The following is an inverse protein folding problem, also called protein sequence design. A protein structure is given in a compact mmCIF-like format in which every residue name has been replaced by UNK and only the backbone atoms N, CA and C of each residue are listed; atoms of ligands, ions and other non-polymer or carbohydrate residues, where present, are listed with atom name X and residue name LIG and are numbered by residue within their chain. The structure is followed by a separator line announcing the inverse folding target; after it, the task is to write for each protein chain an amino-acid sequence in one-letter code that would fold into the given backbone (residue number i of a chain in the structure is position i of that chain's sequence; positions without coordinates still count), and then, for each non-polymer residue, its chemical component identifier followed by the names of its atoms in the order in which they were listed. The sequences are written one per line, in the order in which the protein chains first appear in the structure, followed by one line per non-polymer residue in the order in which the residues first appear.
data_IF_353091913846
#
_entry.id   IF_353091913846
#
_cell.length_a   1.000
_cell.length_b   1.000
_cell.length_c   1.000
_cell.angle_alpha   90.00
_cell.angle_beta   90.00
_cell.angle_gamma   90.00
#
_symmetry.space_group_name_H-M   'P 1'
#
loop_
_entity.id
_entity.type
_entity.pdbx_description
1 polymer ?
2 polymer ?
3 non-polymer ?
4 water ?
#
loop_
_entity_poly.entity_id
_entity_poly.type
_entity_poly.pdbx_seq_one_letter_code
_entity_poly.pdbx_strand_id
2 'polydeoxyribonucleotide' '(DA)(DA)(DA)(DG)(DC)(DC)(DC)(DC)(DT)(DA)(DG)(DC)(DT)(DT)(DT)(DT)(DA)(DG)(DC)(DT)(DA)(DT)(DG)(DG)(DG)(DG)' ?
#
# COMPACT_ATOMS: atom_id res chain seq x y z
N UNK A 9 -11.71 -9.25 5.67
CA UNK A 9 -11.12 -8.32 4.71
C UNK A 9 -11.83 -8.39 3.37
N UNK A 10 -12.17 -7.22 2.84
CA UNK A 10 -12.85 -7.13 1.56
C UNK A 10 -11.91 -6.55 0.51
N UNK A 11 -11.91 -7.16 -0.67
CA UNK A 11 -11.06 -6.71 -1.76
C UNK A 11 -11.89 -6.03 -2.83
N UNK A 12 -11.30 -5.04 -3.49
CA UNK A 12 -11.94 -4.33 -4.58
C UNK A 12 -11.00 -4.56 -5.76
N UNK A 13 -11.31 -3.95 -6.89
CA UNK A 13 -10.47 -4.10 -8.06
C UNK A 13 -10.74 -2.96 -9.02
N UNK A 14 -9.72 -2.52 -9.75
CA UNK A 14 -9.94 -1.51 -10.77
C UNK A 14 -10.05 -2.38 -12.04
N UNK A 15 -9.64 -1.89 -13.20
CA UNK A 15 -9.77 -2.73 -14.38
C UNK A 15 -8.69 -3.80 -14.43
N UNK A 16 -7.61 -3.58 -13.70
CA UNK A 16 -6.52 -4.53 -13.76
C UNK A 16 -5.93 -5.07 -12.46
N UNK A 17 -6.34 -4.52 -11.32
CA UNK A 17 -5.75 -4.92 -10.06
C UNK A 17 -6.77 -5.29 -8.99
N UNK A 18 -6.47 -6.34 -8.24
CA UNK A 18 -7.31 -6.79 -7.13
C UNK A 18 -6.52 -6.22 -5.96
N UNK A 19 -7.19 -5.53 -5.04
CA UNK A 19 -6.43 -4.92 -3.96
C UNK A 19 -7.21 -4.61 -2.69
N UNK A 20 -6.43 -4.32 -1.65
CA UNK A 20 -6.90 -3.91 -0.33
C UNK A 20 -5.74 -3.02 0.10
N UNK A 21 -5.94 -1.72 0.04
CA UNK A 21 -4.88 -0.81 0.40
C UNK A 21 -5.37 0.21 1.41
N UNK A 22 -5.10 -0.08 2.68
CA UNK A 22 -5.48 0.80 3.76
C UNK A 22 -4.25 1.55 4.22
N UNK A 23 -4.39 2.84 4.51
CA UNK A 23 -3.27 3.65 4.97
C UNK A 23 -3.69 4.48 6.17
N UNK A 24 -2.82 4.55 7.17
CA UNK A 24 -3.06 5.38 8.34
C UNK A 24 -2.20 6.60 7.99
N UNK A 25 -2.88 7.68 7.63
CA UNK A 25 -2.24 8.92 7.23
C UNK A 25 -2.39 9.96 8.35
N UNK A 26 -1.32 10.69 8.63
CA UNK A 26 -1.40 11.71 9.65
C UNK A 26 -0.63 12.94 9.17
N UNK A 27 -1.16 14.12 9.46
CA UNK A 27 -0.46 15.34 9.11
C UNK A 27 -0.90 16.43 10.09
N UNK A 28 -0.03 17.41 10.33
CA UNK A 28 -0.36 18.47 11.28
C UNK A 28 -0.37 19.84 10.62
N UNK A 29 -1.02 20.83 11.26
CA UNK A 29 -1.01 22.16 10.65
C UNK A 29 0.40 22.73 10.83
N UNK A 30 0.69 23.85 10.18
CA UNK A 30 2.00 24.46 10.25
C UNK A 30 2.41 24.81 11.68
N UNK A 31 3.69 24.61 11.99
CA UNK A 31 4.25 24.88 13.30
C UNK A 31 3.38 24.20 14.36
N UNK A 32 2.69 23.12 13.99
CA UNK A 32 1.82 22.42 14.94
C UNK A 32 0.89 23.33 15.75
N UNK A 33 0.50 24.46 15.17
CA UNK A 33 -0.42 25.37 15.85
C UNK A 33 -1.67 24.54 16.15
N UNK A 34 -2.17 24.65 17.37
CA UNK A 34 -3.35 23.89 17.77
C UNK A 34 -4.63 24.54 17.22
N UNK A 35 -4.79 24.55 15.90
CA UNK A 35 -5.94 25.17 15.26
C UNK A 35 -7.08 24.23 14.92
N UNK A 36 -6.79 22.94 14.87
CA UNK A 36 -7.82 21.94 14.53
C UNK A 36 -8.74 21.77 15.72
N UNK A 37 -9.60 22.76 15.94
CA UNK A 37 -10.54 22.77 17.05
C UNK A 37 -11.85 23.41 16.59
N UNK A 38 -12.92 23.19 17.36
CA UNK A 38 -14.21 23.77 17.04
C UNK A 38 -14.67 23.65 15.60
N UNK A 39 -15.25 24.73 15.09
CA UNK A 39 -15.75 24.76 13.72
C UNK A 39 -14.70 24.42 12.68
N UNK A 40 -13.44 24.77 12.94
CA UNK A 40 -12.36 24.45 11.98
C UNK A 40 -12.24 22.95 11.85
N UNK A 41 -12.22 22.28 12.99
CA UNK A 41 -12.12 20.83 13.06
C UNK A 41 -13.30 20.17 12.33
N UNK A 42 -14.52 20.59 12.65
CA UNK A 42 -15.69 20.00 12.02
C UNK A 42 -15.74 20.29 10.51
N UNK A 43 -15.32 21.49 10.10
CA UNK A 43 -15.32 21.84 8.69
C UNK A 43 -14.31 21.02 7.93
N UNK A 44 -13.11 20.90 8.50
CA UNK A 44 -11.99 20.14 7.93
C UNK A 44 -12.42 18.72 7.58
N UNK A 45 -13.04 18.03 8.54
CA UNK A 45 -13.49 16.66 8.31
C UNK A 45 -14.49 16.60 7.16
N UNK A 46 -15.40 17.58 7.07
CA UNK A 46 -16.39 17.62 6.00
C UNK A 46 -15.74 17.79 4.64
N UNK A 47 -14.72 18.63 4.58
CA UNK A 47 -14.01 18.85 3.33
C UNK A 47 -13.28 17.56 2.95
N UNK A 48 -12.66 16.91 3.93
CA UNK A 48 -11.93 15.66 3.67
C UNK A 48 -12.87 14.58 3.15
N UNK A 49 -14.08 14.52 3.72
CA UNK A 49 -15.07 13.55 3.32
C UNK A 49 -15.49 13.78 1.87
N UNK A 50 -15.73 15.03 1.49
CA UNK A 50 -16.13 15.30 0.12
C UNK A 50 -14.98 15.05 -0.85
N UNK A 51 -13.75 15.34 -0.44
CA UNK A 51 -12.61 15.08 -1.31
C UNK A 51 -12.48 13.57 -1.52
N UNK A 52 -12.63 12.80 -0.44
CA UNK A 52 -12.54 11.35 -0.53
C UNK A 52 -13.67 10.78 -1.39
N UNK A 53 -14.87 11.34 -1.21
CA UNK A 53 -16.03 10.89 -1.96
C UNK A 53 -15.77 11.02 -3.46
N UNK A 54 -15.33 12.20 -3.90
CA UNK A 54 -15.07 12.37 -5.32
C UNK A 54 -13.81 11.67 -5.81
N UNK A 55 -12.82 11.47 -4.95
CA UNK A 55 -11.61 10.77 -5.37
C UNK A 55 -11.75 9.26 -5.16
N UNK A 56 -12.98 8.82 -4.93
CA UNK A 56 -13.28 7.42 -4.74
C UNK A 56 -12.44 6.77 -3.64
N UNK A 57 -12.17 7.52 -2.58
CA UNK A 57 -11.40 7.02 -1.44
C UNK A 57 -12.34 6.68 -0.30
N UNK A 58 -12.07 5.60 0.41
CA UNK A 58 -12.94 5.23 1.51
C UNK A 58 -12.34 5.53 2.87
N UNK A 59 -12.94 6.50 3.56
CA UNK A 59 -12.49 6.91 4.89
C UNK A 59 -13.05 5.92 5.90
N UNK A 60 -12.22 4.97 6.33
CA UNK A 60 -12.66 3.98 7.29
C UNK A 60 -12.83 4.61 8.69
N UNK A 61 -11.97 5.56 9.01
CA UNK A 61 -12.01 6.23 10.30
C UNK A 61 -11.20 7.51 10.14
N UNK A 62 -11.60 8.56 10.85
CA UNK A 62 -10.90 9.84 10.76
C UNK A 62 -11.17 10.65 12.02
N UNK A 63 -10.11 11.02 12.73
CA UNK A 63 -10.25 11.79 13.95
C UNK A 63 -9.19 12.88 14.02
N UNK A 64 -9.53 13.98 14.69
CA UNK A 64 -8.65 15.14 14.84
C UNK A 64 -8.20 15.34 16.29
N UNK A 65 -6.95 15.75 16.49
CA UNK A 65 -6.40 16.05 17.81
C UNK A 65 -6.39 17.60 17.67
N UNK A 66 -5.52 18.38 18.30
CA UNK A 66 -5.67 19.82 18.07
C UNK A 66 -4.67 20.32 17.07
N UNK A 67 -3.70 19.47 16.82
CA UNK A 67 -2.66 19.77 15.87
C UNK A 67 -2.37 18.49 15.08
N UNK A 68 -3.39 17.66 14.90
CA UNK A 68 -3.25 16.40 14.17
C UNK A 68 -4.56 15.95 13.57
N UNK A 69 -4.48 15.26 12.43
CA UNK A 69 -5.65 14.65 11.85
C UNK A 69 -5.18 13.27 11.46
N UNK A 70 -5.91 12.27 11.94
CA UNK A 70 -5.63 10.87 11.67
C UNK A 70 -6.68 10.42 10.70
N UNK A 71 -6.27 9.70 9.66
CA UNK A 71 -7.20 9.22 8.66
C UNK A 71 -6.80 7.80 8.33
N UNK A 72 -7.80 6.93 8.22
CA UNK A 72 -7.55 5.54 7.86
C UNK A 72 -8.36 5.41 6.61
N UNK A 73 -7.69 5.34 5.47
CA UNK A 73 -8.36 5.26 4.20
C UNK A 73 -7.97 4.05 3.36
N UNK A 74 -8.86 3.67 2.46
CA UNK A 74 -8.59 2.59 1.52
C UNK A 74 -8.50 3.34 0.21
N UNK A 75 -7.33 3.26 -0.43
CA UNK A 75 -7.07 3.96 -1.67
C UNK A 75 -6.57 3.00 -2.73
N UNK A 76 -7.07 3.19 -3.94
CA UNK A 76 -6.67 2.40 -5.10
C UNK A 76 -5.15 2.58 -5.20
N UNK A 77 -4.40 1.46 -5.19
CA UNK A 77 -2.93 1.54 -5.28
C UNK A 77 -2.40 2.21 -6.54
N UNK A 78 -3.16 2.10 -7.62
CA UNK A 78 -2.76 2.72 -8.88
C UNK A 78 -3.11 4.20 -8.92
N UNK A 79 -4.08 4.63 -8.13
CA UNK A 79 -4.45 6.04 -8.08
C UNK A 79 -3.33 6.76 -7.34
N UNK A 80 -2.93 6.21 -6.19
CA UNK A 80 -1.86 6.81 -5.43
C UNK A 80 -2.31 7.49 -4.17
N UNK A 81 -1.77 7.05 -3.04
CA UNK A 81 -2.11 7.63 -1.74
C UNK A 81 -1.73 9.12 -1.68
N UNK A 82 -0.60 9.48 -2.31
CA UNK A 82 -0.15 10.87 -2.33
C UNK A 82 -1.08 11.79 -3.10
N UNK A 83 -1.73 11.25 -4.13
CA UNK A 83 -2.68 12.04 -4.93
C UNK A 83 -3.86 12.42 -4.05
N UNK A 84 -4.27 11.51 -3.16
CA UNK A 84 -5.37 11.79 -2.25
C UNK A 84 -4.92 12.82 -1.25
N UNK A 85 -3.75 12.58 -0.67
CA UNK A 85 -3.21 13.49 0.33
C UNK A 85 -3.00 14.91 -0.20
N UNK A 86 -2.39 15.06 -1.38
CA UNK A 86 -2.14 16.39 -1.92
C UNK A 86 -3.45 17.14 -2.11
N UNK A 87 -4.49 16.41 -2.55
CA UNK A 87 -5.78 17.02 -2.79
C UNK A 87 -6.46 17.44 -1.50
N UNK A 88 -6.42 16.56 -0.51
CA UNK A 88 -7.05 16.83 0.78
C UNK A 88 -6.42 18.01 1.51
N UNK A 89 -5.10 18.08 1.54
CA UNK A 89 -4.43 19.18 2.22
C UNK A 89 -4.59 20.45 1.40
N UNK A 90 -4.40 20.34 0.09
CA UNK A 90 -4.50 21.48 -0.78
C UNK A 90 -5.86 22.16 -0.73
N UNK A 91 -6.92 21.38 -0.94
CA UNK A 91 -8.26 21.95 -0.94
C UNK A 91 -8.66 22.44 0.44
N UNK A 92 -8.43 21.65 1.48
CA UNK A 92 -8.81 22.05 2.82
C UNK A 92 -8.11 23.36 3.22
N UNK A 93 -6.84 23.49 2.85
CA UNK A 93 -6.08 24.70 3.14
C UNK A 93 -6.72 25.87 2.39
N UNK A 94 -6.98 25.71 1.09
CA UNK A 94 -7.59 26.80 0.31
C UNK A 94 -8.93 27.22 0.92
N UNK A 95 -9.79 26.24 1.21
CA UNK A 95 -11.10 26.54 1.77
C UNK A 95 -11.07 27.11 3.19
N UNK A 96 -10.49 26.35 4.11
CA UNK A 96 -10.42 26.79 5.51
C UNK A 96 -9.87 28.20 5.66
N UNK A 97 -8.80 28.50 4.93
CA UNK A 97 -8.21 29.82 5.02
C UNK A 97 -9.16 30.91 4.53
N UNK A 98 -10.09 30.57 3.64
CA UNK A 98 -11.06 31.56 3.16
C UNK A 98 -12.15 31.76 4.21
N UNK A 99 -12.56 30.67 4.84
CA UNK A 99 -13.60 30.73 5.83
C UNK A 99 -13.15 31.29 7.17
N UNK A 100 -11.97 30.86 7.63
CA UNK A 100 -11.46 31.30 8.91
C UNK A 100 -10.26 32.21 8.79
N UNK A 101 -10.53 33.52 8.76
CA UNK A 101 -9.49 34.53 8.62
C UNK A 101 -8.23 34.33 9.47
N UNK A 102 -8.37 33.85 10.71
CA UNK A 102 -7.18 33.69 11.56
C UNK A 102 -6.14 32.73 10.97
N UNK A 103 -6.59 31.75 10.20
CA UNK A 103 -5.68 30.79 9.57
C UNK A 103 -4.98 31.44 8.36
N UNK A 104 -5.61 32.49 7.83
CA UNK A 104 -5.08 33.19 6.66
C UNK A 104 -4.07 34.26 7.03
N UNK A 105 -4.37 35.05 8.07
CA UNK A 105 -3.51 36.15 8.47
C UNK A 105 -2.41 35.80 9.48
N UNK A 106 -2.65 34.78 10.29
CA UNK A 106 -1.67 34.41 11.29
C UNK A 106 -0.84 33.17 10.94
N UNK A 107 -0.95 32.72 9.68
CA UNK A 107 -0.21 31.55 9.18
C UNK A 107 0.10 31.73 7.68
N UNK A 108 1.33 31.39 7.27
CA UNK A 108 1.73 31.52 5.87
C UNK A 108 1.04 30.46 5.00
N UNK A 109 0.84 29.27 5.59
CA UNK A 109 0.18 28.13 4.94
C UNK A 109 -0.48 27.36 6.08
N UNK A 110 -1.60 26.69 5.79
CA UNK A 110 -2.27 25.92 6.83
C UNK A 110 -1.49 24.68 7.26
N UNK A 111 -0.90 23.97 6.29
CA UNK A 111 -0.17 22.74 6.57
C UNK A 111 1.34 22.82 6.36
N UNK A 112 1.98 21.69 6.65
CA UNK A 112 3.41 21.57 6.47
C UNK A 112 3.61 20.82 5.16
N UNK A 113 4.87 20.69 4.75
CA UNK A 113 5.23 20.00 3.54
C UNK A 113 5.39 18.50 3.79
N UNK A 114 5.07 18.04 4.99
CA UNK A 114 5.23 16.63 5.27
C UNK A 114 3.96 15.96 5.79
N UNK A 115 4.09 14.67 6.09
CA UNK A 115 3.02 13.86 6.63
C UNK A 115 3.62 12.53 7.03
N UNK A 116 2.80 11.67 7.62
CA UNK A 116 3.23 10.36 8.06
C UNK A 116 2.27 9.36 7.42
N UNK A 117 2.81 8.31 6.80
CA UNK A 117 2.00 7.30 6.15
C UNK A 117 2.41 5.89 6.58
N UNK A 118 1.43 5.08 6.97
CA UNK A 118 1.72 3.71 7.38
C UNK A 118 0.65 2.78 6.84
N UNK A 119 1.08 1.70 6.19
CA UNK A 119 0.17 0.72 5.62
C UNK A 119 -0.47 -0.17 6.68
N UNK A 120 -1.73 -0.54 6.46
CA UNK A 120 -2.45 -1.37 7.42
C UNK A 120 -3.10 -2.53 6.67
N UNK A 121 -3.00 -3.73 7.25
CA UNK A 121 -3.58 -4.92 6.65
C UNK A 121 -4.45 -5.71 7.62
N UNK A 122 -4.92 -6.87 7.17
CA UNK A 122 -5.77 -7.70 8.01
C UNK A 122 -5.02 -8.44 9.09
N UNK A 123 -3.72 -8.59 8.93
CA UNK A 123 -2.89 -9.28 9.91
C UNK A 123 -1.55 -8.56 10.02
N UNK A 124 -0.86 -8.73 11.15
CA UNK A 124 0.45 -8.09 11.36
C UNK A 124 1.50 -8.61 10.39
N UNK A 125 2.49 -7.77 10.10
CA UNK A 125 3.56 -8.10 9.18
C UNK A 125 4.10 -9.53 9.27
N UNK A 126 4.40 -9.97 10.48
CA UNK A 126 4.96 -11.30 10.71
C UNK A 126 4.15 -12.47 10.15
N UNK A 127 2.83 -12.41 10.24
CA UNK A 127 2.04 -13.53 9.73
C UNK A 127 2.03 -13.56 8.21
N UNK A 128 2.02 -12.39 7.58
CA UNK A 128 2.02 -12.33 6.13
C UNK A 128 3.35 -12.86 5.66
N UNK A 129 4.41 -12.48 6.36
CA UNK A 129 5.75 -12.92 6.02
C UNK A 129 5.83 -14.44 6.16
N UNK A 130 5.20 -14.95 7.22
CA UNK A 130 5.16 -16.39 7.48
C UNK A 130 4.50 -17.09 6.31
N UNK A 131 3.30 -16.63 5.96
CA UNK A 131 2.53 -17.17 4.85
C UNK A 131 3.32 -17.18 3.53
N UNK A 132 4.09 -16.14 3.30
CA UNK A 132 4.89 -16.07 2.08
C UNK A 132 5.97 -17.15 2.09
N UNK A 133 6.61 -17.33 3.23
CA UNK A 133 7.66 -18.35 3.36
C UNK A 133 7.08 -19.74 3.06
N UNK A 134 5.97 -20.06 3.70
CA UNK A 134 5.31 -21.36 3.54
C UNK A 134 5.06 -21.77 2.10
N UNK A 135 4.82 -20.81 1.22
CA UNK A 135 4.54 -21.08 -0.20
C UNK A 135 5.45 -22.12 -0.88
N UNK A 136 6.74 -22.10 -0.55
CA UNK A 136 7.73 -23.03 -1.12
C UNK A 136 7.44 -24.53 -0.92
N UNK A 137 6.45 -24.87 -0.12
CA UNK A 137 6.09 -26.26 0.15
C UNK A 137 4.60 -26.40 0.48
N UNK A 138 4.02 -25.35 1.05
CA UNK A 138 2.60 -25.28 1.42
C UNK A 138 2.07 -26.52 2.16
N UNK A 139 2.80 -26.97 3.18
CA UNK A 139 2.36 -28.12 3.96
C UNK A 139 1.22 -27.70 4.88
N UNK A 140 1.58 -27.09 6.01
CA UNK A 140 0.60 -26.64 7.00
C UNK A 140 1.36 -25.87 8.08
N UNK A 141 0.90 -24.65 8.42
CA UNK A 141 1.54 -23.80 9.44
C UNK A 141 1.19 -24.26 10.86
N UNK A 142 0.13 -25.07 10.95
CA UNK A 142 -0.37 -25.65 12.21
C UNK A 142 -0.70 -24.73 13.38
N UNK A 143 -0.28 -23.46 13.29
CA UNK A 143 -0.46 -22.46 14.34
C UNK A 143 -1.42 -22.86 15.49
N UNK A 144 -2.75 -22.81 15.35
CA UNK A 144 -3.51 -23.29 16.50
C UNK A 144 -4.89 -23.12 16.02
N UNK A 145 -5.15 -21.83 16.10
CA UNK A 145 -6.35 -21.10 15.73
C UNK A 145 -5.86 -19.76 15.21
N UNK A 146 -5.11 -19.04 16.03
CA UNK A 146 -4.64 -17.72 15.70
C UNK A 146 -4.32 -17.31 14.23
N UNK A 147 -5.13 -16.37 13.68
CA UNK A 147 -4.95 -15.88 12.31
C UNK A 147 -5.34 -16.89 11.23
N UNK A 148 -6.15 -17.88 11.61
CA UNK A 148 -6.57 -18.90 10.65
C UNK A 148 -7.53 -18.33 9.60
N UNK A 149 -8.43 -17.45 10.03
CA UNK A 149 -9.38 -16.82 9.11
C UNK A 149 -8.66 -16.03 8.03
N UNK A 150 -7.66 -15.25 8.44
CA UNK A 150 -6.88 -14.44 7.51
C UNK A 150 -6.15 -15.31 6.50
N UNK A 151 -5.45 -16.33 6.99
CA UNK A 151 -4.69 -17.24 6.13
C UNK A 151 -5.61 -18.03 5.20
N UNK A 152 -6.80 -18.38 5.70
CA UNK A 152 -7.77 -19.12 4.89
C UNK A 152 -8.21 -18.25 3.74
N UNK A 153 -8.54 -16.99 4.03
CA UNK A 153 -8.97 -16.06 3.01
C UNK A 153 -7.89 -16.01 1.91
N UNK A 154 -6.64 -15.83 2.33
CA UNK A 154 -5.53 -15.76 1.38
C UNK A 154 -5.42 -16.95 0.45
N UNK A 155 -5.17 -18.13 1.00
CA UNK A 155 -5.02 -19.33 0.18
C UNK A 155 -6.17 -19.51 -0.80
N UNK A 156 -7.37 -19.03 -0.42
CA UNK A 156 -8.54 -19.12 -1.29
C UNK A 156 -8.39 -18.13 -2.45
N UNK A 157 -7.94 -16.92 -2.13
CA UNK A 157 -7.77 -15.86 -3.13
C UNK A 157 -6.61 -16.14 -4.09
N UNK A 158 -5.79 -17.14 -3.79
CA UNK A 158 -4.65 -17.46 -4.64
C UNK A 158 -4.80 -18.73 -5.49
N UNK A 159 -5.85 -19.51 -5.26
CA UNK A 159 -6.05 -20.75 -6.03
C UNK A 159 -7.08 -20.61 -7.15
N UNK B 9 8.29 -2.36 13.09
CA UNK B 9 8.60 -1.70 11.83
C UNK B 9 9.38 -0.41 12.07
N UNK B 10 10.38 -0.17 11.22
CA UNK B 10 11.19 1.03 11.33
C UNK B 10 10.86 1.94 10.15
N UNK B 11 10.36 3.13 10.47
CA UNK B 11 9.95 4.09 9.46
C UNK B 11 11.13 4.67 8.69
N UNK B 12 10.90 4.98 7.42
CA UNK B 12 11.91 5.59 6.57
C UNK B 12 11.32 6.93 6.14
N UNK B 13 12.03 7.67 5.30
CA UNK B 13 11.53 8.94 4.82
C UNK B 13 12.23 9.36 3.56
N UNK B 14 11.56 10.14 2.73
CA UNK B 14 12.19 10.68 1.53
C UNK B 14 12.41 12.13 1.97
N UNK B 15 12.40 13.09 1.06
CA UNK B 15 12.61 14.45 1.49
C UNK B 15 11.44 15.02 2.32
N UNK B 16 10.21 14.61 2.03
CA UNK B 16 9.05 15.17 2.74
C UNK B 16 8.12 14.20 3.47
N UNK B 17 8.37 12.91 3.42
CA UNK B 17 7.43 11.99 4.03
C UNK B 17 8.03 10.90 4.91
N UNK B 18 7.43 10.68 6.07
CA UNK B 18 7.87 9.62 6.95
C UNK B 18 6.87 8.51 6.61
N UNK B 19 7.36 7.32 6.25
CA UNK B 19 6.47 6.23 5.87
C UNK B 19 6.90 4.83 6.23
N UNK B 20 5.95 3.93 6.05
CA UNK B 20 6.12 2.51 6.23
C UNK B 20 5.03 1.95 5.35
N UNK B 21 5.38 1.62 4.11
CA UNK B 21 4.39 1.09 3.20
C UNK B 21 4.84 -0.26 2.67
N UNK B 22 4.33 -1.30 3.32
CA UNK B 22 4.65 -2.66 2.95
C UNK B 22 3.45 -3.24 2.26
N UNK B 23 3.68 -3.91 1.13
CA UNK B 23 2.61 -4.50 0.36
C UNK B 23 2.92 -5.95 0.12
N UNK B 24 1.87 -6.76 0.04
CA UNK B 24 2.02 -8.15 -0.27
C UNK B 24 1.52 -8.14 -1.70
N UNK B 25 2.43 -8.38 -2.63
CA UNK B 25 2.15 -8.36 -4.05
C UNK B 25 2.25 -9.76 -4.61
N UNK B 26 1.27 -10.14 -5.42
CA UNK B 26 1.22 -11.45 -6.04
C UNK B 26 0.81 -11.32 -7.50
N UNK B 27 1.48 -12.03 -8.39
CA UNK B 27 1.11 -12.05 -9.80
C UNK B 27 1.50 -13.39 -10.40
N UNK B 28 0.92 -13.72 -11.56
CA UNK B 28 1.14 -15.02 -12.18
C UNK B 28 1.53 -14.96 -13.65
N UNK B 29 2.07 -16.06 -14.17
CA UNK B 29 2.45 -16.10 -15.59
C UNK B 29 1.14 -16.18 -16.39
N UNK B 30 1.23 -15.91 -17.68
CA UNK B 30 0.08 -15.97 -18.56
C UNK B 30 -0.55 -17.38 -18.53
N UNK B 31 -1.87 -17.46 -18.58
CA UNK B 31 -2.58 -18.75 -18.56
C UNK B 31 -2.26 -19.59 -17.32
N UNK B 32 -1.60 -18.98 -16.34
CA UNK B 32 -1.20 -19.67 -15.11
C UNK B 32 -0.31 -20.88 -15.34
N UNK B 33 0.49 -20.82 -16.39
CA UNK B 33 1.39 -21.92 -16.68
C UNK B 33 2.40 -22.03 -15.55
N UNK B 34 2.46 -23.22 -14.96
CA UNK B 34 3.39 -23.52 -13.86
C UNK B 34 4.77 -23.55 -14.46
N UNK B 35 5.26 -22.36 -14.83
CA UNK B 35 6.54 -22.24 -15.49
C UNK B 35 7.64 -21.67 -14.61
N UNK B 36 7.26 -21.10 -13.47
CA UNK B 36 8.26 -20.53 -12.56
C UNK B 36 8.89 -21.68 -11.80
N UNK B 37 9.92 -22.29 -12.39
CA UNK B 37 10.62 -23.42 -11.79
C UNK B 37 12.06 -23.45 -12.26
N UNK B 38 12.88 -24.24 -11.56
CA UNK B 38 14.29 -24.38 -11.92
C UNK B 38 15.06 -23.12 -12.20
N UNK B 39 15.73 -23.10 -13.35
CA UNK B 39 16.55 -21.97 -13.76
C UNK B 39 15.76 -20.66 -13.84
N UNK B 40 14.50 -20.78 -14.28
CA UNK B 40 13.60 -19.64 -14.43
C UNK B 40 13.28 -19.02 -13.07
N UNK B 41 12.81 -19.85 -12.14
CA UNK B 41 12.49 -19.37 -10.82
C UNK B 41 13.64 -18.55 -10.24
N UNK B 42 14.84 -19.15 -10.27
CA UNK B 42 16.05 -18.51 -9.75
C UNK B 42 16.38 -17.19 -10.43
N UNK B 43 16.27 -17.18 -11.75
CA UNK B 43 16.59 -15.99 -12.54
C UNK B 43 15.58 -14.86 -12.28
N UNK B 44 14.31 -15.22 -12.09
CA UNK B 44 13.26 -14.26 -11.83
C UNK B 44 13.53 -13.56 -10.52
N UNK B 45 13.82 -14.33 -9.49
CA UNK B 45 14.11 -13.77 -8.18
C UNK B 45 15.31 -12.84 -8.28
N UNK B 46 16.30 -13.24 -9.10
CA UNK B 46 17.47 -12.41 -9.28
C UNK B 46 17.09 -11.06 -9.88
N UNK B 47 16.30 -11.11 -10.95
CA UNK B 47 15.87 -9.89 -11.63
C UNK B 47 15.07 -8.96 -10.71
N UNK B 48 14.24 -9.55 -9.85
CA UNK B 48 13.43 -8.80 -8.90
C UNK B 48 14.34 -8.04 -7.93
N UNK B 49 15.33 -8.74 -7.38
CA UNK B 49 16.25 -8.11 -6.45
C UNK B 49 16.96 -6.97 -7.17
N UNK B 50 17.46 -7.27 -8.37
CA UNK B 50 18.16 -6.29 -9.18
C UNK B 50 17.32 -5.02 -9.38
N UNK B 51 16.05 -5.22 -9.72
CA UNK B 51 15.14 -4.10 -9.93
C UNK B 51 14.85 -3.36 -8.62
N UNK B 52 14.61 -4.08 -7.54
CA UNK B 52 14.31 -3.44 -6.27
C UNK B 52 15.49 -2.58 -5.82
N UNK B 53 16.70 -3.10 -5.98
CA UNK B 53 17.92 -2.37 -5.62
C UNK B 53 17.86 -1.06 -6.39
N UNK B 54 17.77 -1.19 -7.71
CA UNK B 54 17.71 -0.05 -8.60
C UNK B 54 16.62 0.97 -8.22
N UNK B 55 15.47 0.47 -7.78
CA UNK B 55 14.34 1.31 -7.44
C UNK B 55 14.19 1.59 -5.94
N UNK B 56 15.25 1.39 -5.18
CA UNK B 56 15.24 1.64 -3.74
C UNK B 56 14.04 0.99 -3.03
N UNK B 57 13.71 -0.23 -3.44
CA UNK B 57 12.62 -0.96 -2.83
C UNK B 57 13.22 -2.10 -2.00
N UNK B 58 12.71 -2.29 -0.78
CA UNK B 58 13.21 -3.35 0.06
C UNK B 58 12.33 -4.56 -0.12
N UNK B 59 12.94 -5.69 -0.47
CA UNK B 59 12.16 -6.89 -0.61
C UNK B 59 12.32 -7.61 0.70
N UNK B 60 11.26 -7.60 1.50
CA UNK B 60 11.27 -8.25 2.80
C UNK B 60 11.18 -9.77 2.69
N UNK B 61 10.39 -10.25 1.73
CA UNK B 61 10.25 -11.69 1.50
C UNK B 61 9.72 -11.90 0.10
N UNK B 62 10.22 -12.93 -0.56
CA UNK B 62 9.81 -13.26 -1.92
C UNK B 62 9.94 -14.75 -2.15
N UNK B 63 8.83 -15.38 -2.51
CA UNK B 63 8.79 -16.81 -2.79
C UNK B 63 7.93 -17.09 -4.01
N UNK B 64 8.27 -18.13 -4.75
CA UNK B 64 7.49 -18.46 -5.91
C UNK B 64 6.80 -19.79 -5.73
N UNK B 65 5.56 -19.83 -6.21
CA UNK B 65 4.79 -21.06 -6.20
C UNK B 65 5.26 -21.54 -7.58
N UNK B 66 4.37 -21.95 -8.46
CA UNK B 66 4.88 -22.37 -9.75
C UNK B 66 4.17 -21.62 -10.84
N UNK B 67 3.11 -20.96 -10.40
CA UNK B 67 2.28 -20.15 -11.25
C UNK B 67 1.98 -18.89 -10.46
N UNK B 68 2.81 -18.62 -9.44
CA UNK B 68 2.67 -17.42 -8.60
C UNK B 68 4.02 -16.97 -8.11
N UNK B 69 4.13 -15.68 -7.84
CA UNK B 69 5.33 -15.13 -7.23
C UNK B 69 4.78 -14.16 -6.19
N UNK B 70 5.18 -14.38 -4.94
CA UNK B 70 4.76 -13.54 -3.83
C UNK B 70 5.91 -12.62 -3.49
N UNK B 71 5.59 -11.36 -3.18
CA UNK B 71 6.62 -10.41 -2.82
C UNK B 71 6.07 -9.55 -1.71
N UNK B 72 6.88 -9.33 -0.68
CA UNK B 72 6.50 -8.48 0.43
C UNK B 72 7.51 -7.36 0.28
N UNK B 73 7.05 -6.18 -0.10
CA UNK B 73 7.96 -5.09 -0.32
C UNK B 73 7.54 -3.78 0.33
N UNK B 74 8.55 -3.01 0.76
CA UNK B 74 8.34 -1.71 1.36
C UNK B 74 8.68 -0.71 0.25
N UNK B 75 7.68 0.06 -0.17
CA UNK B 75 7.84 1.01 -1.25
C UNK B 75 7.46 2.42 -0.84
N UNK B 76 8.24 3.39 -1.33
CA UNK B 76 8.03 4.80 -1.06
C UNK B 76 6.66 5.20 -1.61
N UNK B 77 5.81 5.79 -0.77
CA UNK B 77 4.46 6.22 -1.19
C UNK B 77 4.52 7.16 -2.39
N UNK B 78 5.48 8.09 -2.39
CA UNK B 78 5.63 9.04 -3.49
C UNK B 78 6.09 8.34 -4.75
N UNK B 79 6.92 7.29 -4.60
CA UNK B 79 7.37 6.56 -5.77
C UNK B 79 6.20 5.83 -6.44
N UNK B 80 5.45 5.03 -5.67
CA UNK B 80 4.32 4.31 -6.23
C UNK B 80 4.54 2.82 -6.36
N UNK B 81 3.64 2.05 -5.76
CA UNK B 81 3.73 0.59 -5.83
C UNK B 81 3.60 0.09 -7.28
N UNK B 82 2.75 0.73 -8.07
CA UNK B 82 2.57 0.30 -9.46
C UNK B 82 3.81 0.53 -10.29
N UNK B 83 4.59 1.56 -9.95
CA UNK B 83 5.80 1.84 -10.70
C UNK B 83 6.79 0.72 -10.43
N UNK B 84 6.77 0.18 -9.23
CA UNK B 84 7.66 -0.92 -8.93
C UNK B 84 7.20 -2.15 -9.67
N UNK B 85 5.90 -2.43 -9.61
CA UNK B 85 5.35 -3.60 -10.26
C UNK B 85 5.55 -3.62 -11.77
N UNK B 86 5.21 -2.53 -12.48
CA UNK B 86 5.37 -2.55 -13.94
C UNK B 86 6.81 -2.77 -14.32
N UNK B 87 7.73 -2.20 -13.56
CA UNK B 87 9.14 -2.39 -13.90
C UNK B 87 9.52 -3.85 -13.67
N UNK B 88 9.13 -4.38 -12.52
CA UNK B 88 9.43 -5.77 -12.16
C UNK B 88 8.84 -6.77 -13.15
N UNK B 89 7.57 -6.59 -13.52
CA UNK B 89 6.95 -7.50 -14.48
C UNK B 89 7.52 -7.28 -15.87
N UNK B 90 7.55 -6.02 -16.31
CA UNK B 90 8.09 -5.67 -17.62
C UNK B 90 9.54 -6.08 -17.87
N UNK B 91 10.47 -5.69 -16.99
CA UNK B 91 11.86 -6.09 -17.22
C UNK B 91 12.05 -7.60 -17.11
N UNK B 92 11.44 -8.23 -16.12
CA UNK B 92 11.60 -9.67 -15.97
C UNK B 92 11.04 -10.42 -17.19
N UNK B 93 10.01 -9.88 -17.81
CA UNK B 93 9.43 -10.50 -19.00
C UNK B 93 10.45 -10.41 -20.13
N UNK B 94 10.99 -9.22 -20.33
CA UNK B 94 11.98 -8.94 -21.36
C UNK B 94 13.14 -9.89 -21.22
N UNK B 95 13.83 -9.83 -20.08
CA UNK B 95 14.99 -10.66 -19.87
C UNK B 95 14.71 -12.15 -19.91
N UNK B 96 13.77 -12.63 -19.09
CA UNK B 96 13.47 -14.06 -19.08
C UNK B 96 13.18 -14.63 -20.44
N UNK B 97 12.39 -13.90 -21.24
CA UNK B 97 12.07 -14.39 -22.58
C UNK B 97 13.30 -14.34 -23.50
N UNK B 98 14.24 -13.46 -23.17
CA UNK B 98 15.49 -13.35 -23.93
C UNK B 98 16.40 -14.51 -23.55
N UNK B 99 16.33 -14.92 -22.29
CA UNK B 99 17.18 -16.00 -21.80
C UNK B 99 16.57 -17.38 -21.85
N UNK B 100 15.26 -17.49 -22.05
CA UNK B 100 14.61 -18.81 -22.07
C UNK B 100 13.66 -18.98 -23.24
N UNK B 101 14.16 -19.62 -24.29
CA UNK B 101 13.37 -19.83 -25.50
C UNK B 101 11.94 -20.32 -25.29
N UNK B 102 11.75 -21.36 -24.47
CA UNK B 102 10.40 -21.89 -24.24
C UNK B 102 9.38 -20.91 -23.69
N UNK B 103 9.89 -19.84 -23.07
CA UNK B 103 9.04 -18.81 -22.50
C UNK B 103 8.55 -17.82 -23.55
N UNK B 104 9.31 -17.69 -24.64
CA UNK B 104 8.98 -16.77 -25.72
C UNK B 104 8.13 -17.43 -26.82
N UNK B 105 8.33 -18.72 -27.02
CA UNK B 105 7.62 -19.47 -28.06
C UNK B 105 6.26 -19.99 -27.64
N UNK B 106 6.17 -20.48 -26.41
CA UNK B 106 4.93 -21.05 -25.92
C UNK B 106 3.92 -20.04 -25.34
N UNK B 107 4.34 -18.80 -25.14
CA UNK B 107 3.45 -17.77 -24.58
C UNK B 107 3.53 -16.46 -25.37
N UNK B 108 2.41 -15.73 -25.48
CA UNK B 108 2.44 -14.46 -26.21
C UNK B 108 3.17 -13.40 -25.33
N UNK B 109 2.96 -13.51 -24.01
CA UNK B 109 3.57 -12.64 -23.01
C UNK B 109 3.87 -13.53 -21.80
N UNK B 110 4.89 -13.19 -21.01
CA UNK B 110 5.20 -14.00 -19.84
C UNK B 110 4.18 -13.82 -18.72
N UNK B 111 3.73 -12.58 -18.52
CA UNK B 111 2.79 -12.26 -17.45
C UNK B 111 1.40 -11.92 -17.99
N UNK B 112 0.54 -11.45 -17.09
CA UNK B 112 -0.81 -11.03 -17.45
C UNK B 112 -0.87 -9.54 -17.12
N UNK B 113 -2.01 -8.93 -17.41
CA UNK B 113 -2.19 -7.52 -17.14
C UNK B 113 -2.59 -7.24 -15.70
N UNK B 114 -2.78 -8.30 -14.90
CA UNK B 114 -3.23 -8.15 -13.52
C UNK B 114 -2.26 -8.54 -12.42
N UNK B 115 -2.62 -8.18 -11.20
CA UNK B 115 -1.84 -8.53 -10.03
C UNK B 115 -2.71 -8.31 -8.79
N UNK B 116 -2.26 -8.85 -7.65
CA UNK B 116 -2.97 -8.77 -6.37
C UNK B 116 -2.05 -7.95 -5.44
N UNK B 117 -2.61 -6.98 -4.73
CA UNK B 117 -1.83 -6.11 -3.84
C UNK B 117 -2.59 -5.93 -2.53
N UNK B 118 -1.93 -6.24 -1.42
CA UNK B 118 -2.55 -6.13 -0.12
C UNK B 118 -1.60 -5.43 0.85
N UNK B 119 -2.03 -4.29 1.40
CA UNK B 119 -1.21 -3.53 2.34
C UNK B 119 -1.04 -4.28 3.66
N UNK B 120 0.13 -4.13 4.29
CA UNK B 120 0.39 -4.80 5.55
C UNK B 120 1.17 -3.85 6.45
N UNK B 121 0.84 -3.85 7.74
CA UNK B 121 1.52 -2.98 8.69
C UNK B 121 1.87 -3.73 9.98
N UNK B 122 2.34 -2.99 10.98
CA UNK B 122 2.70 -3.62 12.24
C UNK B 122 1.51 -4.21 12.96
N UNK B 123 0.38 -3.52 12.92
CA UNK B 123 -0.83 -3.99 13.59
C UNK B 123 -1.95 -4.26 12.60
N UNK B 124 -2.92 -5.12 12.99
CA UNK B 124 -4.05 -5.43 12.11
C UNK B 124 -4.97 -4.21 11.99
N UNK B 125 -5.90 -4.27 11.04
CA UNK B 125 -6.79 -3.14 10.81
C UNK B 125 -7.59 -2.60 12.01
N UNK B 126 -8.37 -3.47 12.66
CA UNK B 126 -9.20 -3.05 13.80
C UNK B 126 -8.43 -2.39 14.93
N UNK B 127 -7.19 -2.84 15.13
CA UNK B 127 -6.37 -2.26 16.17
C UNK B 127 -6.11 -0.81 15.76
N UNK B 128 -5.68 -0.59 14.52
CA UNK B 128 -5.43 0.77 14.06
C UNK B 128 -6.70 1.61 14.03
N UNK B 129 -7.86 1.00 13.76
CA UNK B 129 -9.12 1.76 13.73
C UNK B 129 -9.47 2.22 15.14
N UNK B 130 -9.16 1.38 16.13
CA UNK B 130 -9.44 1.73 17.52
C UNK B 130 -8.51 2.86 17.95
N UNK B 131 -7.21 2.66 17.75
CA UNK B 131 -6.22 3.67 18.09
C UNK B 131 -6.65 5.04 17.58
N UNK B 132 -7.13 5.08 16.34
CA UNK B 132 -7.57 6.33 15.74
C UNK B 132 -8.80 6.88 16.46
N UNK B 133 -9.73 6.00 16.78
CA UNK B 133 -10.96 6.42 17.47
C UNK B 133 -10.63 7.09 18.81
N UNK B 134 -9.55 6.66 19.45
CA UNK B 134 -9.15 7.20 20.74
C UNK B 134 -8.48 8.56 20.67
N UNK B 135 -8.42 9.15 19.47
CA UNK B 135 -7.76 10.45 19.32
C UNK B 135 -8.65 11.66 19.68
N UNK B 136 -9.90 11.38 20.03
CA UNK B 136 -10.84 12.43 20.42
C UNK B 136 -10.52 12.98 21.81
X LIG E 1 -2.06 12.19 17.46
X LIG F 1 -8.95 -5.23 -19.13
#
# INVERSE_FOLDING_TARGET
GSAMASNAVLYKSNHNVVYSCKYHIVWCPKYRRKVLVGAVEMRLKEIIQEVAKELRVEIIEMQTDKDHIHILADIDPSFGVMKFIKTAKGRSSRILRQEFNHLKTKLPTLWTNSCFISTVGGAPLNVVKQYIENQQNSNRPKQKEKWKSYVDNLQTKAL
GSAMASNAVLYKSNHNVVYSCKYHIVWCPKYRRKVLVGAVEMRLKEIIQEVAKELRVEIIEMQTDKDHIHILADIDPSFGVMKFIKTAKGRSSRILRQEFNHLKTKLPTLWTNSCFISTVGGAPLNVVKQYIENQQNSNRPKQKEKWKSYVDNLQTKAL
MN MN
MN MN
#
